data_IF_587252723502
#
_entry.id   IF_587252723502
#
_cell.length_a   1.000
_cell.length_b   1.000
_cell.length_c   1.000
_cell.angle_alpha   90.00
_cell.angle_beta   90.00
_cell.angle_gamma   90.00
#
_symmetry.space_group_name_H-M   'P 1'
#
loop_
_entity.id
_entity.type
_entity.pdbx_description
1 polymer ?
#
# COMPACT_ATOMS: atom_id res chain seq x y z
N UNK A 1 6.38 -16.86 -23.34
CA UNK A 1 6.55 -17.98 -22.59
C UNK A 1 4.68 -18.01 -21.67
N UNK A 2 3.73 -18.59 -21.89
CA UNK A 2 2.64 -18.16 -21.14
C UNK A 2 2.63 -18.43 -19.88
N UNK A 3 2.20 -17.52 -18.93
CA UNK A 3 2.31 -17.50 -17.48
C UNK A 3 1.04 -18.50 -17.30
N UNK A 4 1.36 -19.75 -16.47
CA UNK A 4 0.46 -20.85 -16.26
C UNK A 4 0.30 -20.53 -14.70
N UNK A 5 -0.95 -20.41 -14.25
CA UNK A 5 -1.44 -20.25 -12.67
C UNK A 5 -2.56 -21.60 -12.34
N UNK A 6 -1.52 -22.67 -11.86
CA UNK A 6 -2.21 -23.62 -11.44
C UNK A 6 -3.14 -23.81 -10.25
N UNK A 7 -3.42 -23.00 -9.69
CA UNK A 7 -3.92 -22.72 -8.10
C UNK A 7 -4.98 -21.50 -8.27
N UNK A 8 -5.89 -21.62 -7.71
CA UNK A 8 -7.12 -21.00 -7.68
C UNK A 8 -7.31 -19.90 -6.59
N UNK A 9 -7.98 -19.08 -5.93
CA UNK A 9 -8.31 -18.31 -5.04
C UNK A 9 -8.40 -18.34 -3.73
N UNK A 10 -8.89 -20.25 -3.74
CA UNK A 10 -8.64 -20.93 -2.55
C UNK A 10 -7.65 -21.77 -1.93
N UNK A 11 -6.80 -21.16 -2.79
CA UNK A 11 -5.48 -22.24 -2.51
C UNK A 11 -5.75 -23.77 -3.16
N UNK A 12 -6.38 -23.60 -3.88
CA UNK A 12 -6.22 -25.21 -4.42
C UNK A 12 -6.39 -25.50 -5.87
N UNK A 13 -5.44 -26.62 -6.52
CA UNK A 13 -5.24 -26.61 -7.64
C UNK A 13 -5.86 -26.84 -8.88
N UNK A 14 -5.89 -26.30 -9.81
CA UNK A 14 -7.32 -26.28 -10.80
C UNK A 14 -6.53 -27.17 -12.02
N UNK A 15 -7.74 -27.61 -13.07
CA UNK A 15 -7.84 -28.79 -14.13
C UNK A 15 -5.97 -28.52 -14.78
N UNK A 16 -5.53 -26.73 -14.87
CA UNK A 16 -4.18 -27.12 -15.64
C UNK A 16 -3.09 -27.94 -14.58
N UNK A 17 -3.81 -28.66 -13.53
CA UNK A 17 -2.52 -28.84 -12.31
C UNK A 17 -2.92 -30.63 -13.27
N UNK A 18 -3.48 -31.00 -13.57
CA UNK A 18 -4.04 -32.30 -14.07
C UNK A 18 -4.95 -33.03 -13.07
N UNK A 19 -4.33 -34.23 -12.24
CA UNK A 19 -4.15 -35.48 -11.22
C UNK A 19 -4.42 -34.63 -10.23
N UNK A 20 -3.89 -33.55 -9.74
CA UNK A 20 -3.80 -32.73 -8.49
C UNK A 20 -4.85 -31.96 -8.62
N UNK A 21 -6.14 -31.43 -9.58
CA UNK A 21 -6.91 -31.02 -9.41
C UNK A 21 -7.78 -31.24 -7.97
N UNK A 22 -8.28 -29.93 -7.06
CA UNK A 22 -9.14 -29.67 -6.13
C UNK A 22 -8.16 -30.31 -4.90
N UNK A 23 -6.78 -30.16 -4.92
CA UNK A 23 -6.29 -30.35 -3.76
C UNK A 23 -5.62 -29.35 -3.28
N UNK A 24 -5.33 -29.32 -1.88
CA UNK A 24 -4.70 -28.02 -1.78
C UNK A 24 -3.01 -27.60 -1.88
N UNK A 25 -2.63 -26.89 -2.06
CA UNK A 25 -0.93 -26.74 -2.42
C UNK A 25 -0.23 -27.59 -1.18
N UNK A 26 -1.00 -27.66 0.13
CA UNK A 26 -0.82 -28.43 0.67
C UNK A 26 -0.81 -30.43 1.08
N UNK A 27 -2.18 -30.55 0.99
CA UNK A 27 -2.31 -31.61 0.24
C UNK A 27 -1.27 -32.74 -1.05
N UNK A 28 -0.81 -31.81 -1.67
CA UNK A 28 -0.34 -31.69 -3.07
C UNK A 28 1.39 -32.26 -3.11
N UNK A 29 1.63 -31.37 -1.82
CA UNK A 29 3.20 -31.59 -2.15
C UNK A 29 3.68 -32.92 -1.55
N UNK A 30 3.46 -33.58 -1.00
CA UNK A 30 3.87 -35.25 -0.83
C UNK A 30 3.16 -36.46 -1.80
N UNK A 31 2.63 -35.99 -2.47
CA UNK A 31 1.76 -36.37 -3.82
C UNK A 31 2.98 -36.52 -5.50
N UNK A 32 3.02 -35.21 -4.90
CA UNK A 32 4.12 -34.31 -6.07
C UNK A 32 5.71 -34.94 -5.84
N UNK A 33 6.06 -34.75 -4.73
CA UNK A 33 7.39 -35.83 -4.56
C UNK A 33 7.41 -37.18 -4.59
N UNK A 34 6.29 -37.87 -4.86
CA UNK A 34 6.53 -39.48 -4.75
C UNK A 34 6.46 -39.61 -6.23
N UNK A 35 5.44 -38.48 -7.32
CA UNK A 35 5.24 -39.11 -8.23
C UNK A 35 6.56 -38.62 -8.69
N UNK A 36 7.54 -37.23 -8.93
CA UNK A 36 9.06 -37.30 -8.67
C UNK A 36 9.71 -37.92 -8.81
N UNK A 37 9.52 -38.99 -7.47
CA UNK A 37 10.29 -40.50 -7.58
C UNK A 37 10.07 -41.31 -8.00
N UNK A 38 8.87 -41.76 -8.67
CA UNK A 38 8.19 -42.64 -9.51
C UNK A 38 8.66 -42.43 -10.68
N UNK A 39 8.67 -41.21 -11.32
CA UNK A 39 9.10 -41.06 -12.74
C UNK A 39 10.42 -40.75 -13.24
N UNK A 40 11.47 -40.60 -12.03
CA UNK A 40 12.59 -40.49 -12.25
C UNK A 40 13.23 -38.85 -12.14
N UNK A 41 12.34 -38.06 -11.94
CA UNK A 41 12.85 -36.68 -12.21
C UNK A 41 13.33 -35.88 -10.85
N UNK A 42 13.40 -36.20 -9.73
CA UNK A 42 13.59 -36.65 -8.78
C UNK A 42 15.07 -36.36 -8.82
N UNK A 43 15.94 -35.63 -8.26
CA UNK A 43 17.72 -35.55 -8.20
C UNK A 43 17.77 -35.70 -7.11
N UNK A 44 17.46 -35.43 -6.11
CA UNK A 44 17.33 -34.92 -4.41
C UNK A 44 16.45 -35.09 -3.51
N UNK A 45 16.07 -34.97 -2.17
CA UNK A 45 15.16 -34.45 -1.46
C UNK A 45 15.60 -33.89 0.21
N UNK A 46 15.94 -32.85 0.53
CA UNK A 46 16.39 -32.90 2.24
C UNK A 46 15.37 -32.25 2.94
N UNK A 47 15.21 -32.76 3.91
CA UNK A 47 14.41 -31.65 4.95
C UNK A 47 15.02 -30.24 5.99
N UNK A 48 14.68 -29.45 5.43
CA UNK A 48 15.39 -28.21 5.54
C UNK A 48 14.37 -27.26 7.13
N UNK A 49 15.07 -26.78 7.94
CA UNK A 49 14.24 -25.75 8.58
C UNK A 49 14.63 -24.03 8.30
N UNK A 50 14.04 -23.62 8.21
CA UNK A 50 14.05 -22.07 7.72
C UNK A 50 13.12 -21.21 8.20
N UNK A 51 13.38 -19.86 7.95
CA UNK A 51 11.93 -19.28 8.53
C UNK A 51 10.95 -19.14 7.10
N UNK A 52 9.93 -18.77 7.28
CA UNK A 52 8.88 -19.37 6.28
C UNK A 52 7.55 -17.75 6.58
N UNK A 53 7.06 -17.19 5.47
CA UNK A 53 6.33 -16.07 5.68
C UNK A 53 5.04 -16.82 6.33
N UNK A 54 4.53 -16.37 7.06
CA UNK A 54 3.15 -16.22 7.61
C UNK A 54 2.28 -14.96 8.21
N UNK A 55 1.02 -16.08 7.48
CA UNK A 55 -0.13 -14.45 7.48
C UNK A 55 -0.07 -14.00 9.12
N UNK A 56 -0.39 -12.52 8.91
CA UNK A 56 0.36 -11.73 10.62
C UNK A 56 -1.22 -12.39 11.06
N UNK A 57 -2.46 -12.61 10.49
CA UNK A 57 -3.58 -13.00 11.50
C UNK A 57 -4.02 -14.40 11.86
N UNK A 58 -4.05 -15.37 10.60
CA UNK A 58 -4.43 -16.47 11.28
C UNK A 58 -2.77 -17.78 11.42
N UNK A 59 -2.02 -16.40 11.37
CA UNK A 59 -0.46 -17.11 11.43
C UNK A 59 -0.33 -18.80 10.98
N UNK A 60 -1.10 -18.89 9.55
CA UNK A 60 -0.72 -19.86 9.21
C UNK A 60 0.34 -20.06 7.84
N UNK A 61 1.09 -20.64 7.22
CA UNK A 61 1.69 -20.35 6.00
C UNK A 61 1.33 -19.83 4.87
N UNK A 62 1.75 -18.83 4.16
CA UNK A 62 1.54 -18.29 3.16
C UNK A 62 1.73 -19.09 1.94
N UNK A 63 1.31 -18.80 0.47
CA UNK A 63 1.51 -19.50 -0.62
C UNK A 63 1.73 -18.28 -1.96
N UNK A 64 2.81 -18.94 -2.60
CA UNK A 64 2.78 -17.51 -3.40
C UNK A 64 1.77 -17.70 -4.88
N UNK A 65 1.33 -16.91 -4.96
CA UNK A 65 0.57 -16.70 -6.14
C UNK A 65 0.81 -15.73 -7.15
N UNK A 66 0.60 -16.20 -8.90
CA UNK A 66 0.17 -15.10 -9.82
C UNK A 66 -1.36 -14.30 -9.79
N UNK A 67 -1.43 -13.35 -9.60
CA UNK A 67 -2.77 -12.70 -9.45
C UNK A 67 -2.75 -11.45 -10.69
N UNK A 68 -3.64 -11.81 -11.30
CA UNK A 68 -4.22 -10.73 -12.62
C UNK A 68 -4.53 -9.15 -11.26
N UNK A 69 -3.95 -7.79 -11.65
CA UNK A 69 -3.17 -6.80 -10.85
C UNK A 69 -3.34 -5.52 -11.32
N UNK A 70 -3.65 -4.26 -10.98
CA UNK A 70 -3.41 -2.95 -11.12
C UNK A 70 -1.99 -2.32 -10.85
N UNK A 71 -1.37 -2.24 -12.45
CA UNK A 71 -0.04 -0.90 -11.98
C UNK A 71 -0.09 0.18 -12.48
N UNK A 72 0.21 1.07 -11.81
CA UNK A 72 0.77 2.26 -12.19
C UNK A 72 2.26 2.12 -12.96
N UNK A 73 2.47 2.51 -13.93
CA UNK A 73 3.87 2.40 -14.29
C UNK A 73 4.61 3.46 -13.93
N UNK A 74 5.53 3.68 -12.72
CA UNK A 74 6.41 4.74 -12.25
C UNK A 74 7.42 5.40 -13.70
N UNK A 75 7.98 3.98 -14.27
CA UNK A 75 9.12 4.53 -15.07
C UNK A 75 8.58 5.86 -15.92
N UNK A 76 7.72 6.12 -16.43
CA UNK A 76 7.24 7.14 -17.26
C UNK A 76 7.74 8.84 -17.09
N UNK A 77 7.42 8.78 -15.48
CA UNK A 77 7.69 10.03 -14.75
C UNK A 77 8.63 9.81 -13.47
N UNK A 78 9.57 9.00 -13.30
CA UNK A 78 10.49 8.53 -12.90
C UNK A 78 11.35 9.67 -12.69
N UNK A 79 11.81 10.41 -13.36
CA UNK A 79 12.79 11.92 -13.47
C UNK A 79 12.39 12.74 -13.56
N UNK A 80 11.16 12.96 -13.15
CA UNK A 80 10.62 13.83 -13.15
C UNK A 80 10.48 14.23 -11.46
N UNK A 81 9.88 12.90 -10.65
CA UNK A 81 10.03 12.72 -9.33
C UNK A 81 11.29 13.07 -8.77
N UNK A 82 12.56 12.56 -9.65
CA UNK A 82 13.93 12.92 -8.72
C UNK A 82 13.99 13.98 -9.16
N UNK A 83 13.87 14.41 -10.19
CA UNK A 83 14.07 16.29 -10.22
C UNK A 83 13.20 17.09 -8.95
N UNK A 84 12.09 16.62 -8.50
CA UNK A 84 11.25 17.39 -7.93
C UNK A 84 11.82 16.87 -6.21
N UNK A 85 12.46 16.24 -6.45
CA UNK A 85 13.53 16.27 -4.52
C UNK A 85 14.18 17.33 -4.74
N UNK A 86 14.87 18.01 -5.84
CA UNK A 86 15.89 19.21 -5.61
C UNK A 86 15.38 20.30 -4.95
N UNK A 87 13.84 20.68 -5.48
CA UNK A 87 13.40 21.70 -4.86
C UNK A 87 12.40 21.48 -3.55
N UNK A 88 13.26 20.53 -2.64
CA UNK A 88 12.67 19.86 -0.95
C UNK A 88 13.64 20.45 -0.55
N UNK A 89 13.48 21.26 0.96
CA UNK A 89 14.43 21.24 2.17
C UNK A 89 14.33 20.09 3.07
N UNK A 90 15.33 19.19 3.00
CA UNK A 90 15.58 17.52 3.55
C UNK A 90 15.61 17.92 4.99
N UNK A 91 15.56 17.89 5.91
CA UNK A 91 15.89 17.43 7.06
C UNK A 91 15.75 16.00 8.01
N UNK A 92 17.21 15.52 7.90
CA UNK A 92 18.33 15.98 7.50
C UNK A 92 18.54 16.11 6.30
N UNK A 93 19.28 16.52 5.22
CA UNK A 93 20.01 16.51 4.92
C UNK A 93 20.50 15.43 3.77
N UNK A 94 20.58 14.13 3.96
CA UNK A 94 20.70 12.83 3.48
C UNK A 94 19.48 12.21 3.80
N UNK A 95 17.98 13.02 3.67
CA UNK A 95 16.57 12.37 3.40
C UNK A 95 16.47 12.68 1.69
N UNK A 96 17.09 13.84 0.98
CA UNK A 96 17.34 13.56 -0.58
C UNK A 96 18.22 12.35 -1.42
N UNK A 97 19.14 12.28 -1.01
CA UNK A 97 19.84 10.69 -1.33
C UNK A 97 18.75 9.60 -1.00
N UNK A 98 18.40 9.48 0.10
CA UNK A 98 17.36 8.20 0.48
C UNK A 98 16.14 8.09 -0.66
N UNK A 99 15.21 9.78 -0.64
CA UNK A 99 14.50 9.28 -1.17
C UNK A 99 14.89 9.07 -3.12
N UNK A 100 15.88 9.51 -3.30
CA UNK A 100 16.30 9.47 -4.72
C UNK A 100 16.55 7.92 -5.26
N UNK A 101 16.90 7.30 -4.17
CA UNK A 101 17.70 5.61 -4.48
C UNK A 101 16.38 5.14 -4.44
N UNK A 102 15.27 5.73 -3.45
CA UNK A 102 14.21 4.48 -3.45
C UNK A 102 13.20 4.91 -4.86
N UNK A 103 13.33 6.21 -5.18
CA UNK A 103 12.43 6.35 -6.39
C UNK A 103 13.42 5.54 -7.88
N UNK A 104 14.75 5.28 -7.94
CA UNK A 104 15.23 4.67 -8.48
C UNK A 104 15.72 3.52 -8.73
N UNK A 105 15.10 2.81 -7.21
CA UNK A 105 14.87 1.55 -7.73
C UNK A 105 13.53 0.81 -7.45
N UNK A 106 12.51 1.56 -8.12
CA UNK A 106 11.36 1.43 -7.83
C UNK A 106 10.80 0.99 -8.83
N UNK A 107 10.15 -0.30 -9.18
CA UNK A 107 9.45 -0.81 -9.74
C UNK A 107 7.63 -0.32 -10.31
N UNK A 108 7.20 -0.85 -11.43
CA UNK A 108 5.44 -0.18 -11.42
C UNK A 108 5.13 -0.55 -9.74
N UNK A 109 3.99 0.29 -9.63
CA UNK A 109 3.40 0.68 -8.41
C UNK A 109 2.04 -0.19 -8.43
N UNK A 110 1.41 -1.63 -7.72
CA UNK A 110 0.73 -2.48 -7.79
C UNK A 110 -0.32 -1.36 -7.06
N UNK A 111 -1.36 -0.92 -7.51
CA UNK A 111 -2.48 0.13 -6.86
C UNK A 111 -3.34 -0.74 -6.93
N UNK A 112 -3.53 -1.99 -7.08
CA UNK A 112 -4.85 -2.83 -6.89
C UNK A 112 -4.89 -3.58 -5.30
N UNK A 113 -5.97 -3.71 -4.89
CA UNK A 113 -5.64 -4.44 -3.48
C UNK A 113 -6.86 -5.13 -3.12
N UNK A 114 -7.19 -6.42 -2.72
CA UNK A 114 -7.87 -7.31 -2.70
C UNK A 114 -9.07 -7.09 -1.12
N UNK A 115 -9.84 -6.08 -0.81
CA UNK A 115 -9.94 -5.56 0.34
C UNK A 115 -11.61 -5.22 0.46
N UNK A 116 -12.20 -5.42 1.50
CA UNK A 116 -13.50 -5.00 1.54
C UNK A 116 -13.54 -3.43 2.25
N UNK A 117 -12.50 -2.92 2.47
CA UNK A 117 -12.23 -1.71 3.15
C UNK A 117 -11.64 -0.89 2.11
N UNK A 118 -11.82 0.22 1.19
CA UNK A 118 -10.96 0.82 0.35
C UNK A 118 -11.77 1.90 -0.62
N UNK A 119 -11.08 2.65 -1.36
CA UNK A 119 -11.83 3.14 -2.16
C UNK A 119 -11.42 2.52 -3.38
N UNK A 120 -12.94 1.95 -4.07
CA UNK A 120 -12.77 1.09 -5.24
C UNK A 120 -12.26 1.75 -6.62
N UNK A 121 -11.68 0.74 -7.45
CA UNK A 121 -10.98 0.97 -8.53
C UNK A 121 -12.06 1.23 -9.53
N UNK A 122 -11.79 2.21 -10.32
CA UNK A 122 -13.46 3.18 -11.04
C UNK A 122 -13.03 2.08 -12.25
N UNK A 123 -13.13 1.08 -12.40
CA UNK A 123 -12.49 0.49 -14.13
C UNK A 123 -14.04 -0.40 -14.04
N UNK A 124 -14.64 -0.26 -15.29
CA UNK A 124 -15.43 -1.13 -16.07
C UNK A 124 -14.98 -2.18 -16.56
N UNK A 125 -15.49 -3.42 -16.96
CA UNK A 125 -15.22 -4.65 -17.96
C UNK A 125 -16.67 -4.45 -19.23
N UNK A 126 -16.16 -4.32 -20.11
CA UNK A 126 -17.15 -4.95 -21.26
C UNK A 126 -18.01 -5.76 -20.97
N UNK A 127 -18.91 -6.45 -20.91
CA UNK A 127 -19.76 -7.24 -20.81
C UNK A 127 -19.13 -8.46 -22.77
N UNK A 128 -19.41 -7.59 -23.49
CA UNK A 128 -18.74 -8.25 -24.76
C UNK A 128 -17.41 -8.94 -25.20
N UNK A 129 -16.64 -7.89 -25.15
CA UNK A 129 -15.11 -8.19 -25.65
C UNK A 129 -14.28 -8.38 -24.21
N UNK A 130 -14.69 -8.36 -23.59
CA UNK A 130 -14.02 -8.48 -21.82
C UNK A 130 -12.89 -7.34 -21.57
N UNK A 131 -12.93 -6.20 -22.58
CA UNK A 131 -11.61 -5.63 -22.17
C UNK A 131 -12.05 -4.35 -21.37
N UNK A 132 -10.96 -4.02 -20.67
CA UNK A 132 -10.99 -3.21 -18.93
C UNK A 132 -11.54 -2.06 -20.02
N UNK A 133 -12.47 -0.61 -19.46
CA UNK A 133 -12.98 0.41 -19.77
C UNK A 133 -12.53 1.63 -18.74
N UNK A 134 -11.46 2.80 -19.39
CA UNK A 134 -11.09 3.59 -17.91
C UNK A 134 -11.33 4.73 -19.02
N UNK A 135 -12.18 5.65 -19.09
CA UNK A 135 -12.79 6.84 -19.82
C UNK A 135 -12.38 7.83 -19.21
N UNK A 136 -12.23 9.41 -19.35
CA UNK A 136 -12.20 10.37 -18.55
C UNK A 136 -13.67 10.61 -18.20
N UNK A 137 -14.85 10.47 -19.39
CA UNK A 137 -16.06 10.39 -18.97
C UNK A 137 -16.67 9.37 -18.43
N UNK A 138 -16.39 7.82 -17.86
CA UNK A 138 -16.58 6.83 -16.71
C UNK A 138 -16.13 7.07 -15.84
N UNK A 139 -14.67 7.94 -15.37
CA UNK A 139 -14.03 8.35 -14.33
C UNK A 139 -15.29 9.51 -13.70
N UNK A 140 -15.49 10.28 -14.69
CA UNK A 140 -16.26 11.42 -14.22
C UNK A 140 -17.55 10.70 -13.39
N UNK A 141 -18.67 10.25 -14.19
CA UNK A 141 -19.53 9.74 -14.13
C UNK A 141 -19.32 9.21 -12.47
N UNK A 142 -18.47 8.46 -12.17
CA UNK A 142 -17.95 7.56 -11.16
C UNK A 142 -17.39 9.12 -10.01
N UNK A 143 -17.00 10.27 -10.27
CA UNK A 143 -16.63 11.13 -9.89
C UNK A 143 -17.48 12.04 -8.79
N UNK A 144 -18.52 12.02 -9.69
CA UNK A 144 -20.25 12.60 -9.74
C UNK A 144 -21.23 11.84 -8.64
N UNK A 145 -20.95 10.01 -8.97
CA UNK A 145 -21.57 9.55 -7.75
C UNK A 145 -21.17 9.75 -6.62
N UNK A 146 -19.74 9.70 -6.89
CA UNK A 146 -18.73 9.71 -5.30
C UNK A 146 -19.46 10.78 -4.25
N UNK A 147 -19.26 11.90 -5.19
CA UNK A 147 -19.28 13.23 -4.42
C UNK A 147 -20.75 13.16 -3.92
N UNK A 148 -21.91 12.73 -4.63
CA UNK A 148 -23.36 12.55 -4.29
C UNK A 148 -23.64 11.21 -3.04
N UNK A 149 -23.43 10.43 -3.17
CA UNK A 149 -23.52 8.88 -2.27
C UNK A 149 -22.27 8.76 -1.46
N UNK A 150 -21.30 9.09 -1.62
CA UNK A 150 -20.06 8.86 -1.53
C UNK A 150 -19.32 7.14 -2.28
N UNK A 151 -18.47 6.69 -1.75
CA UNK A 151 -17.42 5.85 -2.74
C UNK A 151 -18.51 4.09 -2.35
N UNK A 152 -19.40 4.12 -1.53
CA UNK A 152 -19.79 2.59 -1.19
C UNK A 152 -21.01 2.64 -2.21
N UNK A 153 -21.61 3.56 -2.64
CA UNK A 153 -22.53 3.90 -4.08
C UNK A 153 -21.97 2.77 -5.15
N UNK A 154 -21.07 2.70 -5.49
CA UNK A 154 -19.69 1.66 -6.14
C UNK A 154 -20.38 0.67 -5.90
N UNK A 155 -20.50 0.14 -4.93
CA UNK A 155 -21.15 -1.49 -4.62
C UNK A 155 -23.04 -1.50 -4.20
N UNK A 156 -23.12 -0.51 -4.26
CA UNK A 156 -24.86 -0.65 -4.26
C UNK A 156 -25.64 0.13 -5.72
N UNK A 157 -25.14 0.70 -7.02
CA UNK A 157 -25.42 0.83 -7.58
C UNK A 157 -24.92 -0.58 -9.16
N UNK A 158 -25.53 -0.28 -10.54
CA UNK A 158 -25.30 -1.11 -11.32
C UNK A 158 -24.40 -0.47 -12.16
N UNK A 159 -23.42 -1.04 -13.17
CA UNK A 159 -22.77 -0.12 -14.16
C UNK A 159 -23.93 0.56 -14.74
N UNK A 160 -24.87 0.21 -15.49
CA UNK A 160 -25.76 0.83 -16.11
C UNK A 160 -26.60 2.53 -15.49
N UNK A 161 -26.39 2.43 -13.95
CA UNK A 161 -26.90 3.60 -13.28
C UNK A 161 -25.63 4.28 -13.21
N UNK A 162 -24.52 3.86 -13.42
CA UNK A 162 -23.44 5.09 -13.24
C UNK A 162 -22.97 5.57 -14.48
N UNK A 163 -22.87 4.66 -15.21
CA UNK A 163 -22.51 5.36 -16.54
C UNK A 163 -23.74 5.84 -17.21
N UNK A 164 -23.13 7.30 -18.34
CA UNK A 164 -23.55 8.12 -18.68
C UNK A 164 -24.99 7.09 -19.96
N UNK A 165 -25.95 7.68 -20.27
CA UNK A 165 -27.11 7.17 -20.74
C UNK A 165 -26.08 7.16 -22.00
N UNK A 166 -26.03 5.84 -22.93
CA UNK A 166 -25.93 5.55 -23.92
C UNK A 166 -24.14 5.09 -24.09
N UNK A 167 -23.72 5.14 -23.44
CA UNK A 167 -22.35 5.04 -22.95
C UNK A 167 -21.81 3.68 -24.04
N UNK A 168 -21.40 3.93 -24.84
CA UNK A 168 -20.26 2.42 -25.51
C UNK A 168 -19.12 2.14 -25.44
N UNK A 169 -19.14 0.87 -25.39
CA UNK A 169 -17.54 -0.06 -25.18
C UNK A 169 -16.70 0.83 -26.46
N UNK A 170 -15.48 2.00 -25.83
CA UNK A 170 -14.26 2.13 -26.74
C UNK A 170 -13.58 0.92 -27.54
N UNK A 171 -13.74 -0.32 -27.43
CA UNK A 171 -12.95 -0.93 -27.72
C UNK A 171 -13.84 -1.84 -29.04
N UNK A 172 -15.14 -2.06 -28.92
CA UNK A 172 -16.07 -3.08 -29.51
C UNK A 172 -17.23 -1.96 -30.22
N UNK A 173 -17.22 -0.73 -29.58
CA UNK A 173 -18.37 0.14 -30.12
C UNK A 173 -19.84 -0.32 -29.32
N UNK A 174 -20.59 -1.84 -28.93
CA UNK A 174 -21.16 -2.69 -28.35
C UNK A 174 -21.64 -1.55 -27.01
N UNK A 175 -23.13 -1.85 -26.42
CA UNK A 175 -23.45 -1.53 -24.96
C UNK A 175 -24.21 -2.63 -24.64
N UNK A 176 -23.92 -3.54 -24.56
CA UNK A 176 -24.63 -5.24 -24.02
C UNK A 176 -24.62 -4.86 -22.45
N UNK A 177 -23.71 -3.99 -21.69
CA UNK A 177 -23.79 -4.09 -20.67
C UNK A 177 -22.35 -4.34 -20.37
N UNK A 178 -21.63 -3.81 -18.88
CA UNK A 178 -20.70 -3.72 -18.16
C UNK A 178 -20.74 -4.43 -16.66
N UNK A 179 -19.68 -4.98 -16.38
CA UNK A 179 -18.72 -5.26 -14.94
C UNK A 179 -18.07 -4.51 -14.36
N UNK A 180 -18.50 -4.08 -13.05
CA UNK A 180 -17.84 -3.37 -12.45
C UNK A 180 -15.91 -4.39 -11.98
N UNK A 181 -14.86 -3.47 -11.58
CA UNK A 181 -13.94 -3.64 -10.99
C UNK A 181 -14.36 -3.64 -9.62
N UNK A 182 -13.54 -4.92 -9.05
CA UNK A 182 -14.32 -5.09 -7.26
C UNK A 182 -12.63 -5.28 -6.64
N UNK A 183 -11.45 -4.43 -6.78
CA UNK A 183 -10.41 -4.18 -6.38
C UNK A 183 -10.62 -2.91 -5.62
N UNK A 184 -9.72 -2.85 -4.43
CA UNK A 184 -9.82 -1.61 -3.94
C UNK A 184 -8.47 -1.20 -4.54
N UNK A 185 -8.43 0.20 -4.15
CA UNK A 185 -7.07 0.86 -4.13
C UNK A 185 -5.98 1.06 -3.45
N UNK A 186 -4.88 1.03 -3.14
CA UNK A 186 -3.67 0.69 -2.47
C UNK A 186 -4.11 2.09 -1.55
N UNK A 187 -4.12 1.63 -0.31
CA UNK A 187 -4.14 3.15 0.91
C UNK A 187 -3.18 3.70 0.60
N UNK A 188 -1.98 3.60 0.28
CA UNK A 188 -0.73 4.41 -0.24
C UNK A 188 -1.33 5.24 -0.99
N UNK A 189 -2.20 5.30 -1.70
CA UNK A 189 -2.79 6.22 -3.13
C UNK A 189 -3.75 6.97 -2.53
N UNK A 190 -4.54 6.58 -1.61
CA UNK A 190 -5.57 7.78 -1.34
C UNK A 190 -4.75 8.49 0.10
N UNK A 191 -3.65 8.12 0.88
CA UNK A 191 -3.26 8.73 1.83
C UNK A 191 -2.01 9.87 0.81
N UNK A 192 -1.59 9.45 -0.43
CA UNK A 192 -0.64 10.29 -1.41
C UNK A 192 -1.56 11.00 -1.72
N UNK A 193 -2.52 11.12 -2.13
CA UNK A 193 -3.52 12.27 -2.61
C UNK A 193 -4.03 13.26 -1.51
N UNK A 194 -3.58 13.17 -0.18
CA UNK A 194 -4.63 13.91 0.72
C UNK A 194 -4.08 15.29 0.36
N UNK A 195 -2.71 15.92 -0.13
CA UNK A 195 -2.45 17.03 -0.75
C UNK A 195 -3.04 17.77 -1.69
N UNK A 196 -3.77 16.98 -2.30
CA UNK A 196 -4.60 17.48 -3.38
C UNK A 196 -6.31 17.39 -2.70
N UNK A 197 -6.89 16.29 -2.20
CA UNK A 197 -8.03 15.83 -1.68
C UNK A 197 -8.07 16.85 -0.82
N UNK A 198 -7.37 17.40 0.33
CA UNK A 198 -8.08 17.82 1.65
C UNK A 198 -7.44 18.97 1.26
N UNK A 199 -6.12 19.12 1.27
CA UNK A 199 -5.32 20.65 1.49
C UNK A 199 -5.56 21.47 0.44
N UNK A 200 -5.52 21.21 -0.65
CA UNK A 200 -5.57 22.27 -1.73
C UNK A 200 -7.47 22.55 -2.24
N UNK A 201 -8.02 21.45 -2.42
CA UNK A 201 -9.72 21.47 -2.35
C UNK A 201 -10.56 22.07 -1.36
N UNK A 202 -10.07 21.86 -0.19
CA UNK A 202 -10.97 21.69 1.10
C UNK A 202 -9.98 23.42 2.14
N UNK A 203 -9.03 23.10 1.71
CA UNK A 203 -8.49 24.81 2.61
C UNK A 203 -7.68 25.51 1.43
N UNK A 204 -7.45 25.42 0.27
CA UNK A 204 -6.75 26.13 -0.96
C UNK A 204 -5.79 26.83 -0.78
N UNK A 205 -4.58 25.50 -0.31
CA UNK A 205 -3.09 25.66 -0.25
C UNK A 205 -2.66 24.37 -0.76
N UNK A 206 -1.72 24.69 -1.38
CA UNK A 206 -0.36 23.77 -1.90
C UNK A 206 0.99 24.56 -2.79
N UNK A 207 1.75 23.93 -2.35
CA UNK A 207 1.87 22.83 -1.22
C UNK A 207 2.20 22.84 -0.27
N UNK A 208 2.35 21.92 0.61
CA UNK A 208 2.36 21.94 2.35
C UNK A 208 3.80 22.68 2.51
N UNK A 209 3.95 23.48 3.24
CA UNK A 209 4.74 23.61 4.11
C UNK A 209 5.69 23.13 4.44
N UNK A 210 5.63 21.73 5.26
CA UNK A 210 6.61 20.62 6.20
C UNK A 210 5.36 19.73 6.01
N UNK A 211 6.12 18.64 6.16
CA UNK A 211 5.73 17.07 6.30
C UNK A 211 6.72 16.11 7.24
N UNK A 212 5.99 15.66 8.09
CA UNK A 212 7.07 15.24 9.27
C UNK A 212 6.71 13.85 9.39
N UNK A 213 7.23 12.90 9.74
CA UNK A 213 7.19 11.45 9.89
C UNK A 213 8.55 10.87 9.90
N UNK A 214 8.46 9.69 10.01
CA UNK A 214 9.78 8.64 10.77
C UNK A 214 9.83 8.09 9.21
N UNK A 215 11.39 7.62 9.57
CA UNK A 215 12.13 6.77 8.58
C UNK A 215 11.38 5.74 7.14
N UNK A 216 10.59 4.93 8.10
CA UNK A 216 9.74 4.26 6.97
C UNK A 216 8.93 5.23 5.75
N UNK A 217 8.56 6.19 6.28
CA UNK A 217 8.00 6.81 5.00
C UNK A 217 8.81 7.29 3.99
N UNK A 218 9.37 6.93 3.74
CA UNK A 218 10.59 7.21 2.44
C UNK A 218 10.21 6.33 1.68
N UNK A 219 9.09 4.86 2.06
CA UNK A 219 8.72 3.95 1.27
C UNK A 219 7.16 3.90 1.68
N UNK A 220 6.73 5.10 2.04
CA UNK A 220 4.90 5.08 2.50
C UNK A 220 4.65 6.82 2.04
N UNK A 221 3.58 7.40 3.08
CA UNK A 221 3.53 8.56 2.28
C UNK A 221 4.30 9.50 2.09
N UNK A 222 5.47 9.78 2.04
CA UNK A 222 6.09 11.11 1.79
C UNK A 222 6.75 10.81 -0.07
N UNK A 223 7.07 9.07 -0.22
CA UNK A 223 7.26 8.83 -1.79
C UNK A 223 5.95 8.73 -2.48
N UNK A 224 5.14 8.08 -1.89
CA UNK A 224 3.36 7.99 -2.41
C UNK A 224 2.70 9.29 -2.89
N UNK A 225 2.71 10.63 -1.90
CA UNK A 225 2.51 12.31 -1.85
C UNK A 225 3.28 12.44 -3.28
N UNK A 226 4.63 12.41 -3.35
CA UNK A 226 5.16 12.89 -4.66
C UNK A 226 5.10 12.17 -5.75
N UNK A 227 4.89 10.58 -5.60
CA UNK A 227 4.92 10.03 -6.81
C UNK A 227 3.38 10.17 -7.34
N UNK A 228 2.07 10.62 -6.90
CA UNK A 228 0.94 11.23 -7.01
C UNK A 228 1.22 12.51 -7.48
N UNK A 229 1.58 13.42 -6.74
CA UNK A 229 1.83 14.98 -7.01
C UNK A 229 2.51 15.05 -8.51
N UNK A 230 4.03 14.27 -8.78
CA UNK A 230 4.12 14.31 -10.22
C UNK A 230 3.52 13.49 -11.23
N UNK A 231 3.31 12.42 -10.96
CA UNK A 231 2.98 11.07 -12.11
C UNK A 231 1.12 11.56 -12.26
N UNK A 232 0.73 12.02 -11.76
CA UNK A 232 -0.75 12.44 -11.39
C UNK A 232 -1.37 13.23 -11.85
N UNK A 233 -0.80 14.24 -11.23
CA UNK A 233 -0.51 16.00 -11.24
C UNK A 233 -0.12 16.81 -12.38
N UNK A 234 0.89 15.87 -12.43
CA UNK A 234 2.40 16.63 -13.49
C UNK A 234 2.96 17.87 -12.52
N UNK A 235 3.00 18.05 -11.33
CA UNK A 235 3.45 18.88 -10.50
C UNK A 235 4.74 18.86 -9.75
N UNK A 236 5.26 19.56 -9.26
CA UNK A 236 6.27 19.25 -8.55
C UNK A 236 6.13 18.90 -6.66
N UNK A 237 7.21 18.73 -6.24
CA UNK A 237 7.17 17.97 -4.49
C UNK A 237 5.81 18.57 -3.96
N UNK A 238 4.21 18.20 -3.22
CA UNK A 238 3.37 18.64 -3.03
C UNK A 238 3.74 19.01 -1.16
N UNK A 239 5.15 19.33 -0.96
CA UNK A 239 5.65 19.94 0.46
C UNK A 239 7.05 20.46 0.10
N UNK A 240 7.20 21.83 0.90
CA UNK A 240 8.58 22.02 1.02
C UNK A 240 9.73 22.37 1.15
N UNK A 241 9.32 21.09 2.98
CA UNK A 241 10.26 20.64 3.34
C UNK A 241 9.74 19.19 3.91
N UNK A 242 10.34 18.74 4.41
CA UNK A 242 10.61 16.87 4.39
C UNK A 242 11.70 17.13 5.67
N UNK A 243 10.51 16.70 6.78
CA UNK A 243 11.57 16.96 8.55
C UNK A 243 11.15 15.58 8.72
N UNK A 244 12.58 14.14 9.29
CA UNK A 244 12.48 12.86 9.29
C UNK A 244 12.84 12.86 10.87
N UNK A 245 12.17 12.41 11.50
CA UNK A 245 12.51 11.79 12.96
C UNK A 245 12.84 10.29 13.11
N UNK A 246 13.40 10.23 14.60
CA UNK A 246 13.71 8.25 15.00
C UNK A 246 12.42 8.41 15.85
N UNK A 247 12.66 6.50 15.28
CA UNK A 247 12.37 6.39 16.23
C UNK A 247 11.88 6.56 17.64
N UNK A 248 10.54 6.56 18.54
CA UNK A 248 10.46 6.34 19.98
C UNK A 248 10.71 4.49 20.51
N UNK A 249 11.72 4.52 21.34
CA UNK A 249 11.89 3.04 21.23
C UNK A 249 12.13 2.53 23.26
N UNK A 250 11.88 1.16 23.18
CA UNK A 250 11.74 0.97 24.73
C UNK A 250 12.93 1.43 25.21
N UNK A 251 13.36 1.28 26.72
CA UNK A 251 14.68 1.49 27.67
C UNK A 251 15.50 0.09 26.86
N UNK A 252 15.55 -0.50 26.76
CA UNK A 252 16.47 -1.21 26.10
C UNK A 252 17.00 -0.81 24.57
N UNK A 253 16.39 -0.02 23.71
CA UNK A 253 15.92 0.68 22.45
C UNK A 253 15.53 -0.10 21.22
N UNK A 254 14.44 -1.16 21.66
CA UNK A 254 13.69 -2.13 21.00
C UNK A 254 12.57 -1.44 20.07
N UNK A 255 11.86 -1.56 19.39
CA UNK A 255 10.98 -0.91 18.97
C UNK A 255 9.78 -1.12 19.84
N UNK A 256 8.28 0.05 19.79
CA UNK A 256 7.64 -0.84 20.76
C UNK A 256 6.65 -1.31 20.05
N UNK A 257 5.81 -2.56 20.24
CA UNK A 257 4.82 -3.40 19.72
C UNK A 257 4.08 -3.53 20.18
N UNK A 258 2.47 -3.29 20.44
CA UNK A 258 1.28 -4.14 21.01
C UNK A 258 1.46 -5.42 21.41
N UNK A 259 2.19 -6.06 20.24
CA UNK A 259 2.35 -8.19 20.51
C UNK A 259 3.36 -8.07 21.24
N UNK A 260 4.67 -7.44 21.78
CA UNK A 260 5.27 -7.42 22.93
C UNK A 260 5.03 -6.91 23.93
N UNK A 261 4.35 -5.82 24.11
CA UNK A 261 3.30 -5.52 25.52
C UNK A 261 4.67 -4.24 25.90
N UNK A 262 5.76 -3.74 25.38
CA UNK A 262 6.86 -2.89 25.43
C UNK A 262 6.49 -1.00 25.37
N UNK A 263 5.04 -1.30 24.50
CA UNK A 263 4.80 0.39 24.87
C UNK A 263 4.20 0.96 25.94
N UNK A 264 4.61 1.92 26.05
CA UNK A 264 4.51 2.66 27.03
C UNK A 264 2.75 3.79 26.67
N UNK A 265 1.77 3.22 27.43
CA UNK A 265 0.46 4.36 26.99
C UNK A 265 0.45 6.32 27.84
N UNK A 266 0.67 6.92 26.85
CA UNK A 266 0.89 8.11 27.57
C UNK A 266 -0.03 8.35 28.59
N UNK A 267 -1.35 7.76 28.86
CA UNK A 267 -2.46 8.01 29.66
C UNK A 267 -1.90 7.43 31.70
N UNK A 268 -1.05 6.51 31.20
CA UNK A 268 -0.40 6.15 32.77
C UNK A 268 0.70 7.19 32.75
N UNK A 269 1.51 7.75 31.66
CA UNK A 269 2.52 8.76 31.71
C UNK A 269 1.85 9.79 32.31
N UNK A 270 0.80 10.33 32.05
CA UNK A 270 0.19 11.34 32.75
C UNK A 270 -0.30 10.81 33.91
N UNK A 271 -1.23 10.25 34.39
CA UNK A 271 -1.85 9.77 35.51
C UNK A 271 -0.25 9.58 36.88
N UNK A 272 0.58 9.20 36.66
CA UNK A 272 2.00 9.09 37.43
C UNK A 272 2.83 10.05 37.11
N UNK A 273 3.19 10.80 36.35
CA UNK A 273 4.07 12.03 36.18
C UNK A 273 3.76 13.39 35.56
N UNK A 274 2.14 13.43 35.13
CA UNK A 274 2.25 14.90 34.80
C UNK A 274 2.03 14.90 33.34
N UNK A 275 1.01 15.88 32.44
CA UNK A 275 1.35 15.99 31.49
C UNK A 275 2.60 17.05 30.95
N UNK A 276 3.22 17.70 31.67
CA UNK A 276 3.93 18.92 31.44
C UNK A 276 5.89 17.76 31.28
N UNK A 277 5.37 16.68 32.30
CA UNK A 277 7.07 16.16 32.26
C UNK A 277 7.01 15.28 31.14
N UNK A 278 6.01 14.77 30.04
CA UNK A 278 6.26 14.23 29.07
C UNK A 278 6.47 14.93 28.00
N UNK A 279 5.93 16.86 27.94
CA UNK A 279 6.45 17.91 27.00
C UNK A 279 7.59 17.55 27.12
N UNK A 280 8.88 17.85 28.64
CA UNK A 280 9.58 18.42 28.43
C UNK A 280 10.53 17.01 28.20
N UNK A 281 10.03 15.75 28.59
CA UNK A 281 10.82 14.72 27.56
C UNK A 281 11.21 14.90 25.99
N UNK A 282 9.87 15.12 25.67
CA UNK A 282 10.27 15.19 24.32
C UNK A 282 10.59 16.46 23.72
N UNK A 283 10.43 17.99 24.49
CA UNK A 283 10.94 19.26 23.82
C UNK A 283 12.65 18.90 24.28
N UNK A 284 13.20 18.20 25.24
CA UNK A 284 14.72 17.59 25.24
C UNK A 284 15.25 16.38 24.59
N UNK A 285 14.40 15.92 23.86
CA UNK A 285 15.03 15.03 22.98
C UNK A 285 15.63 15.36 21.70
N UNK A 286 16.54 14.81 21.47
CA UNK A 286 16.81 14.69 19.73
C UNK A 286 16.25 13.77 18.76
N UNK A 287 15.46 14.67 18.10
CA UNK A 287 14.64 13.76 17.43
C UNK A 287 15.27 13.30 15.76
N UNK A 288 16.46 13.50 15.82
CA UNK A 288 17.55 13.18 14.54
C UNK A 288 17.41 11.66 14.60
N UNK A 289 17.28 11.17 15.94
CA UNK A 289 17.81 9.87 16.28
C UNK A 289 16.75 9.32 17.20
N UNK A 290 16.62 7.92 17.50
CA UNK A 290 15.94 7.18 17.62
C UNK A 290 15.68 7.33 19.98
N UNK A 291 14.27 7.92 20.13
CA UNK A 291 14.33 8.37 21.48
C UNK A 291 13.97 7.17 22.67
N UNK A 292 15.03 6.98 23.44
CA UNK A 292 13.97 6.01 24.54
C UNK A 292 13.08 6.60 25.20
N UNK A 293 12.11 5.82 25.24
CA UNK A 293 11.06 6.17 26.49
C UNK A 293 10.87 4.94 27.37
N UNK A 294 11.21 4.89 28.65
CA UNK A 294 10.64 4.35 29.92
C UNK A 294 10.98 5.15 31.07
N UNK A 295 10.17 4.36 31.93
CA UNK A 295 9.78 5.14 33.16
C UNK A 295 10.95 5.18 34.00
N UNK A 296 12.28 4.82 34.20
CA UNK A 296 13.52 5.09 34.49
C UNK A 296 13.75 6.60 34.27
N UNK A 297 13.72 6.49 32.31
CA UNK A 297 14.11 8.19 32.34
C UNK A 297 12.59 9.10 32.57
N UNK A 298 11.61 9.20 32.74
CA UNK A 298 10.80 10.03 33.61
C UNK A 298 11.21 10.00 35.49
N UNK A 299 11.37 9.02 35.90
CA UNK A 299 11.42 9.13 37.33
C UNK A 299 13.49 10.67 37.36
N UNK A 300 13.83 9.86 36.44
CA UNK A 300 15.35 10.91 36.23
C UNK A 300 14.61 12.05 35.70
N UNK A 301 14.26 12.66 34.96
CA UNK A 301 13.52 14.09 34.60
C UNK A 301 12.52 14.77 35.76
N UNK A 302 12.07 13.84 36.65
CA UNK A 302 11.24 14.59 37.84
C UNK A 302 11.80 15.35 38.95
N UNK A 303 13.13 14.80 38.82
CA UNK A 303 14.18 15.36 40.25
C UNK A 303 15.00 16.37 39.81
#
# INVERSE_FOLDING_TARGET
>A
MDMVVPVDDQGKHTAYAGKYEGMTTDESNPVILQDMKDNGSLFASEDIVHSYPHCWRCKKPIIFRATPQWFCSVDSFKDDAIAACEDVRWVPGWGKDRMRSMILERTDWCISRQRRWGLPIPVFYCKDCGKPVCTPESIEAVAELFEKEGSNAWFDRDAADILPKGFTCPHCGKSAGFDKETDTLDGWFDSGSTHFAAMERDQGFWPATMYIEGLDQYRGWFQSSLLVAVGALGRGAPFKECLTHGWTVDGEGKAMHKSLGNGMDPAEIFAKYGADLLRLWAGSSDYHVDVRCSDEIFKQLSQ
#
